data_IF_957833788347
#
_entry.id   IF_957833788347
#
_cell.length_a   1.000
_cell.length_b   1.000
_cell.length_c   1.000
_cell.angle_alpha   90.00
_cell.angle_beta   90.00
_cell.angle_gamma   90.00
#
_symmetry.space_group_name_H-M   'P 1'
#
loop_
_entity.id
_entity.type
_entity.pdbx_description
1 polymer ?
#
# COMPACT_ATOMS: atom_id res chain seq x y z
N UNK A 1 22.18 31.68 -4.55
CA UNK A 1 21.08 30.66 -4.88
C UNK A 1 21.07 29.33 -5.32
N UNK A 2 21.86 28.51 -4.77
CA UNK A 2 21.53 27.56 -5.81
C UNK A 2 20.63 26.78 -6.87
N UNK A 3 20.48 26.74 -7.50
CA UNK A 3 19.43 26.80 -8.45
C UNK A 3 19.07 25.12 -8.16
N UNK A 4 17.65 24.84 -7.96
CA UNK A 4 17.27 23.47 -7.90
C UNK A 4 17.39 22.97 -9.38
N UNK A 5 18.38 22.07 -9.24
CA UNK A 5 17.95 21.28 -10.78
C UNK A 5 17.35 19.84 -10.10
N UNK A 6 15.97 20.04 -10.64
CA UNK A 6 14.86 18.52 -10.27
C UNK A 6 15.48 17.83 -10.91
N UNK A 7 16.01 16.64 -10.71
CA UNK A 7 16.79 15.52 -11.40
C UNK A 7 15.22 15.52 -12.38
N UNK A 8 15.45 14.87 -13.61
CA UNK A 8 14.78 14.20 -14.84
C UNK A 8 13.85 13.18 -14.15
N UNK A 9 14.87 12.35 -13.54
CA UNK A 9 13.87 10.73 -12.70
C UNK A 9 12.80 11.32 -12.10
N UNK A 10 13.60 12.46 -11.05
CA UNK A 10 12.44 12.87 -10.13
C UNK A 10 11.24 13.21 -10.82
N UNK A 11 11.11 14.27 -11.07
CA UNK A 11 10.05 14.81 -11.99
C UNK A 11 9.15 13.23 -12.81
N UNK A 12 9.85 12.62 -13.64
CA UNK A 12 9.21 11.63 -14.20
C UNK A 12 8.64 10.73 -13.10
N UNK A 13 9.31 10.41 -11.75
CA UNK A 13 8.16 9.76 -10.93
C UNK A 13 7.56 10.08 -10.39
N UNK A 14 7.34 11.48 -9.95
CA UNK A 14 6.25 12.28 -9.47
C UNK A 14 5.06 11.87 -10.73
N UNK A 15 5.31 12.27 -11.79
CA UNK A 15 4.43 12.17 -13.01
C UNK A 15 3.69 10.72 -12.93
N UNK A 16 4.76 10.22 -12.80
CA UNK A 16 4.08 8.27 -12.82
C UNK A 16 3.11 8.16 -11.90
N UNK A 17 3.38 8.17 -10.65
CA UNK A 17 2.68 8.36 -9.67
C UNK A 17 1.22 8.67 -9.66
N UNK A 18 1.44 9.78 -10.03
CA UNK A 18 0.31 10.74 -10.06
C UNK A 18 -1.04 10.01 -11.22
N UNK A 19 -0.46 9.60 -12.01
CA UNK A 19 -0.76 8.90 -13.21
C UNK A 19 -1.35 7.97 -12.86
N UNK A 20 -0.55 7.01 -12.37
CA UNK A 20 -1.23 5.88 -11.27
C UNK A 20 -2.56 5.83 -10.37
N UNK A 21 -2.05 7.34 -9.54
CA UNK A 21 -2.97 7.27 -8.80
C UNK A 21 -4.71 7.42 -9.27
N UNK A 22 -4.35 8.41 -10.69
CA UNK A 22 -5.90 9.00 -11.91
C UNK A 22 -6.60 7.60 -11.88
N UNK A 23 -5.83 6.58 -12.83
CA UNK A 23 -5.75 5.10 -13.34
C UNK A 23 -6.81 4.13 -12.24
N UNK A 24 -6.15 3.90 -10.68
CA UNK A 24 -6.33 3.73 -9.92
C UNK A 24 -7.95 4.10 -9.12
N UNK A 25 -8.05 5.32 -9.52
CA UNK A 25 -9.13 6.10 -9.29
C UNK A 25 -10.58 5.67 -9.92
N UNK A 26 -10.12 5.96 -11.17
CA UNK A 26 -10.62 5.21 -12.68
C UNK A 26 -11.31 4.11 -12.88
N UNK A 27 -10.41 3.03 -11.73
CA UNK A 27 -10.47 2.07 -12.07
C UNK A 27 -11.40 1.38 -10.89
N UNK A 28 -11.38 2.30 -9.63
CA UNK A 28 -12.78 2.01 -8.42
C UNK A 28 -13.67 2.48 -8.83
N UNK A 29 -13.66 3.71 -9.79
CA UNK A 29 -15.41 4.13 -10.70
C UNK A 29 -16.06 3.29 -11.11
N UNK A 30 -14.92 2.80 -11.77
CA UNK A 30 -15.29 1.45 -12.76
C UNK A 30 -15.81 0.55 -12.76
N UNK A 31 -15.16 0.35 -11.60
CA UNK A 31 -15.84 -1.49 -10.47
C UNK A 31 -16.97 -1.42 -9.92
N UNK A 32 -16.95 -0.02 -9.24
CA UNK A 32 -18.87 0.52 -8.31
C UNK A 32 -19.17 0.77 -9.21
N UNK A 33 -19.57 1.55 -10.49
CA UNK A 33 -20.46 1.68 -11.28
C UNK A 33 -20.91 0.22 -11.99
N UNK A 34 -20.35 -0.48 -12.54
CA UNK A 34 -20.34 -1.79 -13.11
C UNK A 34 -21.23 -2.94 -12.44
N UNK A 35 -20.25 -3.23 -11.21
CA UNK A 35 -20.38 -4.13 -10.12
C UNK A 35 -21.10 -4.15 -9.00
N UNK A 36 -21.19 -2.56 -8.88
CA UNK A 36 -22.17 -2.36 -7.15
C UNK A 36 -21.42 -2.67 -5.98
N UNK A 37 -21.81 -2.67 -5.07
CA UNK A 37 -21.18 -2.46 -3.94
C UNK A 37 -20.86 -3.72 -3.33
N UNK A 38 -21.34 -4.86 -4.13
CA UNK A 38 -21.34 -6.15 -3.33
C UNK A 38 -19.62 -6.28 -4.30
N UNK A 39 -19.78 -6.24 -5.31
CA UNK A 39 -18.68 -6.82 -5.92
C UNK A 39 -17.39 -5.51 -5.85
N UNK A 40 -17.49 -5.10 -5.72
CA UNK A 40 -16.60 -4.19 -5.07
C UNK A 40 -15.89 -4.76 -3.81
N UNK A 41 -17.00 -5.26 -2.98
CA UNK A 41 -16.31 -5.89 -1.84
C UNK A 41 -15.54 -7.09 -2.25
N UNK A 42 -15.75 -8.20 -2.95
CA UNK A 42 -15.16 -9.12 -3.26
C UNK A 42 -13.64 -8.42 -4.29
N UNK A 43 -13.85 -7.39 -4.72
CA UNK A 43 -12.82 -7.10 -5.21
C UNK A 43 -11.80 -6.71 -4.27
N UNK A 44 -12.01 -6.17 -3.39
CA UNK A 44 -11.32 -5.46 -2.22
C UNK A 44 -10.72 -6.14 -1.11
N UNK A 45 -11.43 -7.32 -0.65
CA UNK A 45 -10.95 -8.74 -0.02
C UNK A 45 -9.89 -9.44 -1.29
N UNK A 46 -10.15 -9.63 -2.48
CA UNK A 46 -9.13 -10.19 -3.24
C UNK A 46 -7.82 -9.12 -3.33
N UNK A 47 -7.87 -7.88 -3.29
CA UNK A 47 -6.46 -6.84 -3.35
C UNK A 47 -6.26 -7.03 -1.78
N UNK A 48 -6.99 -6.91 -0.99
CA UNK A 48 -6.24 -7.67 0.61
C UNK A 48 -5.27 -8.60 0.74
N UNK A 49 -6.22 -9.51 0.43
CA UNK A 49 -5.51 -11.08 0.03
C UNK A 49 -4.28 -10.88 -0.46
N UNK A 50 -3.78 -10.25 -2.02
CA UNK A 50 -3.02 -10.20 -2.91
C UNK A 50 -2.04 -9.57 -1.90
N UNK A 51 -2.80 -8.37 -1.11
CA UNK A 51 -1.38 -7.70 -0.47
C UNK A 51 -0.85 -8.43 0.60
N UNK A 52 -1.54 -9.48 1.27
CA UNK A 52 -0.56 -9.82 2.23
C UNK A 52 0.12 -11.13 1.88
N UNK A 53 -0.34 -12.06 1.05
CA UNK A 53 0.61 -12.73 0.26
C UNK A 53 1.71 -11.68 -0.28
N UNK A 54 2.01 -10.74 -0.82
CA UNK A 54 2.87 -9.65 -0.90
C UNK A 54 3.85 -9.42 -0.52
N UNK A 55 3.40 -9.35 1.34
CA UNK A 55 3.93 -9.10 2.23
C UNK A 55 5.41 -10.37 2.86
N UNK A 56 4.23 -11.26 2.45
CA UNK A 56 5.41 -12.34 2.79
C UNK A 56 6.61 -12.54 1.53
N UNK A 57 5.50 -13.01 0.21
CA UNK A 57 6.75 -12.87 -0.62
C UNK A 57 8.11 -11.74 -0.76
N UNK A 58 7.40 -10.35 -0.59
CA UNK A 58 8.83 -9.53 -0.40
C UNK A 58 9.98 -10.10 0.40
N UNK A 59 9.63 -10.26 1.09
CA UNK A 59 11.08 -10.85 1.91
C UNK A 59 12.47 -11.44 1.26
N UNK A 60 11.87 -11.77 0.36
CA UNK A 60 12.91 -11.87 -0.38
C UNK A 60 13.19 -11.35 -2.19
N UNK A 61 11.79 -10.94 -2.30
CA UNK A 61 11.74 -10.12 -3.61
C UNK A 61 12.23 -8.70 -3.62
N UNK A 62 11.55 -8.22 -2.37
CA UNK A 62 11.75 -6.73 -2.41
C UNK A 62 12.97 -6.25 -1.93
N UNK A 63 13.77 -5.46 -0.74
CA UNK A 63 14.41 -4.73 -0.40
C UNK A 63 15.78 -5.70 -0.40
N UNK A 64 15.70 -6.80 0.09
CA UNK A 64 16.69 -7.64 0.00
C UNK A 64 17.46 -7.93 -1.31
N UNK A 65 16.55 -7.85 -2.21
CA UNK A 65 17.03 -7.93 -4.05
C UNK A 65 18.13 -6.88 -4.28
N UNK A 66 17.44 -5.41 -3.78
CA UNK A 66 18.18 -4.31 -3.99
C UNK A 66 19.41 -4.07 -3.33
N UNK A 67 19.62 -4.65 -2.28
CA UNK A 67 20.91 -4.43 -1.27
C UNK A 67 21.44 -5.59 -1.68
N UNK A 68 21.03 -6.64 -1.76
CA UNK A 68 22.20 -7.79 -2.17
C UNK A 68 22.43 -7.87 -3.96
N UNK A 69 21.89 -7.34 -4.62
CA UNK A 69 22.32 -7.51 -6.04
C UNK A 69 23.91 -7.47 -6.32
N UNK A 70 24.44 -6.27 -5.85
CA UNK A 70 25.50 -6.15 -6.29
C UNK A 70 27.08 -7.00 -5.84
N UNK A 71 26.71 -7.35 -4.39
CA UNK A 71 27.24 -8.49 -3.57
C UNK A 71 26.98 -9.97 -4.40
N UNK A 72 25.98 -10.13 -4.50
CA UNK A 72 25.74 -11.70 -4.65
C UNK A 72 25.43 -12.13 -6.65
N UNK A 73 24.75 -10.80 -7.37
CA UNK A 73 24.46 -10.91 -8.55
C UNK A 73 23.15 -11.41 -8.75
N UNK A 74 22.39 -11.26 -9.88
CA UNK A 74 21.16 -11.43 -10.20
C UNK A 74 21.21 -13.11 -10.43
N UNK A 75 21.50 -14.13 -10.28
CA UNK A 75 20.77 -15.24 -11.31
C UNK A 75 20.57 -15.89 -9.62
N UNK A 76 21.31 -15.58 -8.18
CA UNK A 76 20.87 -16.72 -7.48
C UNK A 76 19.91 -16.00 -6.51
N UNK A 77 19.88 -14.93 -6.68
CA UNK A 77 18.49 -13.84 -6.03
C UNK A 77 17.53 -14.23 -6.91
N UNK A 78 17.51 -14.57 -8.05
CA UNK A 78 15.95 -14.80 -9.18
C UNK A 78 15.88 -16.40 -8.64
N UNK A 79 16.62 -16.73 -8.35
CA UNK A 79 15.99 -18.55 -8.28
C UNK A 79 15.67 -18.77 -6.62
N UNK A 80 16.15 -17.88 -5.40
CA UNK A 80 15.58 -18.04 -4.94
C UNK A 80 14.34 -16.80 -4.34
N UNK A 81 14.13 -15.75 -5.08
CA UNK A 81 12.78 -14.95 -4.92
C UNK A 81 11.85 -15.87 -6.01
N UNK A 82 11.58 -16.50 -7.25
CA UNK A 82 10.96 -17.30 -7.59
C UNK A 82 10.63 -18.42 -7.08
N UNK A 83 11.67 -18.92 -6.56
CA UNK A 83 11.05 -20.35 -5.40
C UNK A 83 9.85 -20.34 -4.41
N UNK A 84 11.06 -19.02 -3.67
CA UNK A 84 10.42 -18.28 -2.34
C UNK A 84 8.68 -17.73 -2.96
N UNK A 85 8.68 -17.16 -3.92
CA UNK A 85 6.97 -16.90 -4.28
C UNK A 85 6.16 -17.75 -4.86
N UNK A 86 6.64 -19.06 -5.25
CA UNK A 86 6.19 -19.80 -5.71
C UNK A 86 5.31 -20.51 -4.73
N UNK A 87 6.58 -20.86 -3.32
CA UNK A 87 6.01 -21.40 -2.48
C UNK A 87 4.91 -20.64 -1.38
N UNK A 88 5.52 -19.59 -1.00
CA UNK A 88 3.97 -18.57 0.07
C UNK A 88 2.91 -18.60 -0.93
N UNK A 89 3.11 -18.38 -2.66
CA UNK A 89 1.78 -18.35 -2.97
C UNK A 89 0.90 -19.51 -2.85
N UNK A 90 1.60 -20.97 -3.30
CA UNK A 90 0.85 -22.10 -2.86
C UNK A 90 0.16 -22.13 -1.97
N UNK A 91 1.10 -22.09 -0.74
CA UNK A 91 0.92 -22.48 0.68
C UNK A 91 -0.46 -20.95 1.25
N UNK A 92 -0.63 -19.62 0.56
CA UNK A 92 -1.74 -18.48 0.76
C UNK A 92 -3.13 -19.38 -0.25
N UNK A 93 -2.60 -19.90 -1.46
CA UNK A 93 -4.31 -20.31 -2.89
C UNK A 93 -4.78 -21.37 -1.70
N UNK A 94 -3.84 -22.60 -0.92
CA UNK A 94 -4.07 -23.91 -0.41
C UNK A 94 -4.92 -22.95 1.07
N UNK A 95 -4.79 -21.92 1.84
CA UNK A 95 -5.29 -21.49 2.88
C UNK A 95 -6.75 -21.16 2.42
N UNK A 96 -6.35 -20.42 0.96
CA UNK A 96 -7.84 -19.41 1.02
C UNK A 96 -8.92 -20.45 0.21
N UNK A 97 -8.24 -21.71 0.04
CA UNK A 97 -9.14 -22.71 -0.47
C UNK A 97 -10.05 -23.44 0.39
N UNK A 98 -9.34 -23.35 1.57
CA UNK A 98 -10.18 -23.88 2.81
C UNK A 98 -11.16 -22.95 3.65
N UNK A 99 -10.47 -21.36 3.32
CA UNK A 99 -11.40 -20.41 4.54
C UNK A 99 -12.01 -19.78 3.72
N UNK A 100 -11.74 -19.10 2.72
CA UNK A 100 -13.33 -18.64 1.74
C UNK A 100 -13.09 -18.60 0.07
N UNK A 101 -14.58 -19.75 -0.05
CA UNK A 101 -15.18 -20.14 -1.01
C UNK A 101 -15.47 -18.79 -2.21
N UNK A 102 -15.48 -17.56 -1.66
CA UNK A 102 -15.83 -16.61 -2.79
C UNK A 102 -14.19 -16.10 -3.32
N UNK A 103 -13.41 -16.26 -2.88
CA UNK A 103 -12.61 -16.24 -3.98
C UNK A 103 -11.82 -16.94 -4.57
N UNK A 104 -12.01 -17.04 -5.91
CA UNK A 104 -11.52 -17.61 -7.15
C UNK A 104 -9.88 -18.02 -6.79
N UNK A 105 -9.78 -19.42 -6.37
CA UNK A 105 -8.28 -20.10 -6.33
C UNK A 105 -7.58 -20.20 -6.69
N UNK A 106 -7.70 -20.55 -8.33
CA UNK A 106 -7.06 -20.17 -9.27
C UNK A 106 -6.53 -19.48 -9.92
N UNK A 107 -7.15 -17.92 -10.10
CA UNK A 107 -7.07 -16.40 -10.26
C UNK A 107 -5.71 -15.94 -9.33
N UNK A 108 -6.58 -16.20 -7.54
CA UNK A 108 -5.90 -16.19 -6.49
C UNK A 108 -4.44 -15.85 -6.72
N UNK A 109 -3.78 -17.68 -6.98
CA UNK A 109 -2.73 -18.14 -7.27
C UNK A 109 -2.12 -17.20 -8.12
N UNK A 110 -1.88 -17.68 -9.31
CA UNK A 110 -1.48 -16.94 -10.52
C UNK A 110 -0.79 -15.18 -10.81
N UNK A 111 -2.35 -14.75 -9.87
CA UNK A 111 -2.13 -13.32 -9.52
C UNK A 111 -1.01 -13.52 -8.68
N UNK A 112 -0.91 -13.62 -8.00
CA UNK A 112 -0.14 -14.10 -6.36
C UNK A 112 1.50 -13.85 -6.73
N UNK A 113 1.93 -14.93 -7.68
CA UNK A 113 2.79 -15.59 -8.36
C UNK A 113 3.52 -14.40 -9.45
N UNK A 114 2.46 -14.24 -9.98
CA UNK A 114 2.91 -12.93 -11.08
C UNK A 114 3.10 -11.57 -10.06
N UNK A 115 2.52 -11.25 -9.32
CA UNK A 115 3.17 -10.21 -8.45
C UNK A 115 4.32 -10.15 -7.81
N UNK A 116 4.64 -11.28 -6.72
CA UNK A 116 5.95 -11.46 -6.26
C UNK A 116 7.63 -11.81 -7.75
N UNK A 117 6.92 -11.77 -8.79
CA UNK A 117 7.54 -12.08 -9.98
C UNK A 117 8.52 -10.44 -10.08
N UNK A 118 6.72 -9.98 -10.47
CA UNK A 118 7.28 -8.39 -10.96
C UNK A 118 8.07 -7.60 -9.58
N UNK A 119 7.82 -7.97 -8.68
CA UNK A 119 8.30 -7.40 -7.70
C UNK A 119 10.00 -7.01 -7.48
N UNK A 120 10.19 -9.09 -8.04
CA UNK A 120 11.91 -9.33 -7.88
C UNK A 120 12.14 -8.48 -9.09
N UNK A 121 11.86 -7.90 -10.20
CA UNK A 121 12.33 -7.29 -11.32
C UNK A 121 12.47 -5.99 -11.65
N UNK A 122 11.22 -5.41 -10.45
CA UNK A 122 11.02 -3.65 -10.01
C UNK A 122 12.08 -3.77 -8.91
N UNK A 123 12.91 -4.41 -8.11
CA UNK A 123 13.46 -4.52 -7.38
C UNK A 123 14.85 -4.22 -7.65
N UNK A 124 15.00 -5.17 -8.85
CA UNK A 124 16.26 -5.42 -9.54
C UNK A 124 16.57 -4.09 -10.52
N UNK A 125 15.46 -3.31 -11.08
CA UNK A 125 15.69 -2.02 -11.72
C UNK A 125 16.07 -0.68 -10.63
N UNK A 126 15.68 -0.77 -9.38
CA UNK A 126 16.17 0.19 -8.71
C UNK A 126 16.88 0.00 -7.90
N UNK A 127 17.88 -1.64 -7.80
CA UNK A 127 18.66 -1.44 -7.35
C UNK A 127 20.22 -1.45 -8.33
N UNK A 128 20.08 -1.06 -9.58
CA UNK A 128 20.94 -0.52 -10.70
C UNK A 128 20.34 1.02 -11.27
N UNK A 129 19.36 1.70 -10.10
CA UNK A 129 18.92 3.07 -10.79
C UNK A 129 18.30 2.74 -12.02
N UNK A 130 17.44 1.89 -12.54
CA UNK A 130 16.61 1.85 -13.90
C UNK A 130 15.27 2.41 -13.54
N UNK A 131 15.66 3.59 -13.35
CA UNK A 131 13.81 4.17 -12.73
C UNK A 131 13.05 3.99 -13.86
N UNK A 132 13.39 4.85 -14.84
CA UNK A 132 12.56 4.69 -16.21
C UNK A 132 11.88 2.75 -16.15
N UNK A 133 12.80 2.16 -16.26
CA UNK A 133 12.02 1.01 -16.33
C UNK A 133 11.11 0.19 -14.90
N UNK A 134 11.22 0.41 -14.07
CA UNK A 134 10.44 0.67 -12.51
C UNK A 134 9.25 1.50 -13.43
N UNK A 135 9.44 2.65 -13.44
CA UNK A 135 8.25 3.52 -13.54
C UNK A 135 7.12 2.84 -14.29
N UNK A 136 8.00 2.85 -15.59
CA UNK A 136 7.08 1.93 -16.72
C UNK A 136 6.38 0.65 -16.48
N UNK A 137 6.90 -0.13 -15.51
CA UNK A 137 6.36 -1.22 -15.04
C UNK A 137 5.06 -1.13 -13.86
N UNK A 138 5.33 -0.54 -12.97
CA UNK A 138 4.09 -0.11 -12.20
C UNK A 138 3.26 0.99 -12.95
N UNK A 139 3.17 1.42 -14.04
CA UNK A 139 2.38 2.46 -14.29
C UNK A 139 1.46 1.74 -15.48
N UNK A 140 2.11 0.56 -16.22
CA UNK A 140 1.37 -0.69 -16.95
C UNK A 140 0.85 -1.56 -15.78
N UNK A 141 0.96 -1.82 -14.60
CA UNK A 141 0.15 -2.60 -14.43
C UNK A 141 -0.90 -2.16 -13.59
N UNK A 142 -1.59 -0.60 -13.78
CA UNK A 142 -2.44 -0.16 -13.30
C UNK A 142 -3.77 0.21 -14.93
N UNK A 143 -2.73 1.01 -15.88
CA UNK A 143 -3.40 1.33 -17.13
C UNK A 143 -3.82 -0.09 -17.70
N UNK A 144 -3.21 -0.94 -17.69
CA UNK A 144 -3.44 -2.22 -18.45
C UNK A 144 -4.62 -2.98 -18.05
N UNK A 145 -4.71 -2.77 -16.56
CA UNK A 145 -5.62 -3.62 -15.54
C UNK A 145 -7.02 -2.41 -16.09
N UNK A 146 -7.16 -1.13 -16.59
CA UNK A 146 -7.99 -0.69 -16.32
C UNK A 146 -8.65 -0.71 -18.11
N UNK A 147 -7.78 -1.18 -18.33
CA UNK A 147 -7.97 -1.47 -20.62
C UNK A 147 -8.42 -2.94 -20.43
N UNK A 148 -7.97 -3.30 -19.48
CA UNK A 148 -8.55 -5.05 -19.78
C UNK A 148 -9.76 -5.34 -19.39
N UNK A 149 -10.05 -4.59 -17.66
CA UNK A 149 -11.90 -4.69 -17.47
C UNK A 149 -12.68 -4.05 -18.57
N UNK A 150 -12.18 -3.20 -18.45
CA UNK A 150 -13.03 -2.51 -19.74
C UNK A 150 -12.86 -3.48 -21.12
N UNK A 151 -12.15 -3.76 -22.10
CA UNK A 151 -12.78 -4.93 -22.56
C UNK A 151 -13.06 -6.34 -22.18
N UNK A 152 -12.71 -7.02 -21.03
CA UNK A 152 -13.70 -8.33 -20.28
C UNK A 152 -15.56 -7.95 -20.13
N UNK A 153 -15.08 -6.36 -19.53
CA UNK A 153 -16.84 -5.75 -19.70
C UNK A 153 -17.70 -6.07 -20.98
N UNK A 154 -17.00 -5.14 -22.25
CA UNK A 154 -17.78 -5.32 -23.21
C UNK A 154 -17.27 -6.82 -24.00
N UNK A 155 -16.63 -7.81 -23.80
CA UNK A 155 -17.07 -8.38 -24.76
C UNK A 155 -17.48 -9.99 -24.22
N UNK A 156 -17.41 -9.63 -22.62
CA UNK A 156 -17.56 -10.60 -21.98
C UNK A 156 -18.36 -10.42 -20.50
N UNK A 157 -19.55 -9.92 -21.00
CA UNK A 157 -20.12 -9.88 -19.56
C UNK A 157 -20.82 -10.06 -18.89
N UNK A 158 -21.26 -11.58 -19.34
CA UNK A 158 -21.29 -12.88 -18.37
C UNK A 158 -19.82 -13.29 -17.29
N UNK A 159 -19.18 -12.53 -17.24
CA UNK A 159 -17.82 -12.75 -16.00
C UNK A 159 -18.16 -11.94 -14.86
N UNK A 160 -19.08 -10.93 -14.82
CA UNK A 160 -19.03 -10.14 -13.69
C UNK A 160 -17.90 -9.65 -13.06
N UNK A 161 -18.34 -9.25 -11.82
CA UNK A 161 -16.83 -8.62 -11.27
C UNK A 161 -15.21 -9.76 -11.41
N UNK A 162 -16.26 -11.27 -11.60
CA UNK A 162 -14.51 -11.60 -12.20
C UNK A 162 -13.79 -11.21 -13.34
N UNK A 163 -14.10 -10.91 -14.42
CA UNK A 163 -13.56 -9.78 -15.13
C UNK A 163 -12.20 -9.51 -14.29
N UNK A 164 -12.84 -8.72 -13.33
CA UNK A 164 -11.32 -8.05 -12.70
C UNK A 164 -9.85 -8.57 -12.38
N UNK A 165 -10.85 -10.08 -11.63
CA UNK A 165 -9.22 -11.22 -11.81
C UNK A 165 -8.74 -11.17 -13.02
N UNK A 166 -9.35 -11.69 -14.10
CA UNK A 166 -8.67 -12.40 -15.53
C UNK A 166 -8.24 -10.74 -16.17
N UNK A 167 -8.80 -9.67 -16.11
CA UNK A 167 -7.69 -8.43 -16.31
C UNK A 167 -6.85 -7.99 -15.88
N UNK A 168 -6.50 -8.72 -14.10
CA UNK A 168 -5.42 -8.79 -13.72
C UNK A 168 -4.00 -9.81 -13.64
N UNK A 169 -4.69 -11.09 -14.12
CA UNK A 169 -3.66 -11.87 -14.67
C UNK A 169 -2.94 -11.53 -16.28
N UNK A 170 -3.68 -11.37 -17.07
CA UNK A 170 -3.25 -10.66 -18.21
C UNK A 170 -2.46 -9.19 -18.38
N UNK A 171 -2.85 -8.42 -17.61
CA UNK A 171 -2.11 -7.58 -17.03
C UNK A 171 -0.51 -7.62 -16.61
N UNK A 172 -0.85 -8.61 -15.81
CA UNK A 172 0.63 -8.65 -14.90
C UNK A 172 1.32 -9.80 -15.83
N UNK A 173 0.62 -10.27 -16.28
CA UNK A 173 1.59 -11.61 -17.38
C UNK A 173 1.88 -10.43 -18.64
N UNK A 174 1.60 -9.36 -18.87
CA UNK A 174 2.37 -9.07 -19.81
C UNK A 174 3.19 -7.83 -19.32
N UNK A 175 3.06 -7.43 -18.27
CA UNK A 175 4.10 -6.39 -17.42
C UNK A 175 5.44 -7.41 -17.52
N UNK A 176 4.90 -8.45 -17.07
CA UNK A 176 6.06 -9.68 -16.46
C UNK A 176 6.84 -10.06 -17.44
N UNK A 177 6.32 -10.51 -19.37
CA UNK A 177 7.24 -10.23 -19.76
C UNK A 177 8.23 -9.20 -20.46
N UNK A 178 7.56 -8.01 -20.22
CA UNK A 178 7.94 -6.75 -20.85
C UNK A 178 8.94 -6.78 -19.21
N UNK A 179 9.33 -6.60 -18.45
CA UNK A 179 10.16 -6.55 -17.31
C UNK A 179 11.31 -8.01 -17.08
N UNK A 180 10.51 -8.87 -17.98
CA UNK A 180 11.85 -9.59 -18.40
C UNK A 180 13.03 -9.56 -19.29
N UNK A 181 12.08 -9.41 -20.51
CA UNK A 181 12.95 -8.63 -21.61
C UNK A 181 14.06 -7.79 -21.03
N UNK A 182 13.34 -6.37 -20.57
CA UNK A 182 14.21 -5.49 -19.64
C UNK A 182 15.11 -6.14 -18.91
N UNK A 183 14.98 -7.16 -18.11
CA UNK A 183 16.05 -7.90 -17.17
C UNK A 183 17.13 -8.39 -18.11
N UNK A 184 16.72 -9.43 -19.20
CA UNK A 184 17.65 -10.03 -20.05
C UNK A 184 18.69 -9.00 -20.64
N UNK A 185 18.07 -7.50 -21.00
CA UNK A 185 18.63 -6.69 -22.04
C UNK A 185 19.74 -6.10 -21.07
N UNK A 186 19.72 -6.09 -19.81
CA UNK A 186 20.33 -5.27 -18.59
C UNK A 186 21.37 -6.42 -18.26
N UNK A 187 20.99 -7.40 -17.75
CA UNK A 187 21.56 -8.56 -16.77
C UNK A 187 22.02 -9.33 -17.51
N UNK A 188 21.83 -9.55 -18.94
CA UNK A 188 21.72 -11.42 -19.07
C UNK A 188 20.75 -12.28 -19.01
N UNK A 189 20.93 -13.90 -19.53
CA UNK A 189 20.10 -14.95 -18.95
C UNK A 189 20.30 -14.85 -17.60
N UNK A 190 19.09 -15.45 -17.03
CA UNK A 190 19.11 -15.59 -15.34
C UNK A 190 19.23 -17.11 -15.22
N UNK A 191 20.62 -17.74 -14.72
CA UNK A 191 20.80 -18.94 -14.59
C UNK A 191 20.43 -19.70 -13.09
N UNK A 192 19.93 -20.70 -13.12
CA UNK A 192 19.39 -21.22 -11.90
C UNK A 192 20.84 -21.84 -10.78
N UNK A 193 20.80 -20.67 -10.09
CA UNK A 193 21.90 -21.22 -8.83
C UNK A 193 21.00 -20.97 -7.47
N UNK A 194 21.24 -22.09 -6.71
CA UNK A 194 20.86 -21.74 -5.27
C UNK A 194 21.88 -22.05 -4.73
N UNK A 195 21.83 -21.15 -3.51
CA UNK A 195 22.78 -21.34 -2.83
C UNK A 195 22.15 -20.84 -1.17
N UNK A 196 22.08 -21.97 0.15
CA UNK A 196 21.40 -21.94 1.33
C UNK A 196 22.08 -20.61 2.21
N UNK A 197 23.32 -20.64 1.73
CA UNK A 197 23.70 -19.25 2.73
C UNK A 197 23.31 -17.87 1.77
N UNK A 198 23.16 -17.90 0.89
CA UNK A 198 22.55 -16.43 -0.15
C UNK A 198 20.90 -16.56 0.83
N UNK A 199 20.59 -17.93 1.19
CA UNK A 199 19.20 -17.72 1.34
C UNK A 199 18.90 -17.02 2.50
N UNK A 200 20.16 -17.35 3.40
CA UNK A 200 19.90 -17.12 4.95
C UNK A 200 19.80 -15.66 5.35
N UNK A 201 21.10 -15.18 4.03
CA UNK A 201 21.57 -13.83 4.19
C UNK A 201 20.00 -12.96 4.15
N UNK A 202 19.84 -13.26 2.56
CA UNK A 202 18.72 -12.37 2.14
C UNK A 202 17.39 -12.60 3.17
N UNK A 203 16.93 -13.89 3.64
CA UNK A 203 15.82 -13.93 4.70
C UNK A 203 15.82 -13.63 5.54
N UNK A 204 16.89 -13.37 6.43
CA UNK A 204 17.43 -12.53 7.59
C UNK A 204 17.12 -10.79 7.27
N UNK A 205 17.40 -10.70 6.35
CA UNK A 205 17.63 -8.88 6.14
C UNK A 205 15.97 -8.57 5.78
N UNK A 206 15.53 -9.78 4.90
CA UNK A 206 14.42 -9.07 4.95
C UNK A 206 13.02 -9.39 5.80
N UNK A 207 12.97 -10.22 6.45
CA UNK A 207 11.98 -10.38 7.34
C UNK A 207 12.08 -9.57 8.20
N UNK A 208 13.27 -8.72 8.51
CA UNK A 208 12.98 -7.78 9.65
C UNK A 208 12.15 -6.84 9.23
N UNK A 209 12.25 -6.07 7.91
CA UNK A 209 11.93 -5.32 7.51
C UNK A 209 10.47 -5.24 6.80
N UNK A 210 9.67 -6.88 6.65
CA UNK A 210 8.69 -7.05 6.21
C UNK A 210 7.99 -6.98 7.46
N UNK A 211 8.26 -7.68 8.31
CA UNK A 211 7.33 -7.56 10.16
C UNK A 211 7.07 -6.38 10.02
N UNK A 212 7.77 -5.28 10.01
CA UNK A 212 6.87 -4.04 10.07
C UNK A 212 6.44 -3.51 9.30
N UNK A 213 5.87 -3.92 7.87
CA UNK A 213 5.22 -4.17 6.72
C UNK A 213 3.71 -5.11 6.72
N UNK A 214 4.27 -6.27 7.63
CA UNK A 214 3.06 -6.74 8.15
C UNK A 214 1.98 -6.82 9.21
N UNK A 215 3.28 -5.81 10.29
CA UNK A 215 1.91 -4.92 11.36
C UNK A 215 1.46 -3.98 10.59
N UNK A 216 1.34 -3.06 9.63
CA UNK A 216 1.12 -1.84 9.15
C UNK A 216 -0.26 -2.33 7.99
N UNK A 217 0.07 -3.47 7.38
CA UNK A 217 -1.42 -4.28 6.17
C UNK A 217 -2.05 -4.80 7.94
N UNK A 218 -2.03 -5.44 8.56
CA UNK A 218 -2.69 -5.90 9.71
C UNK A 218 -3.87 -3.96 10.09
N UNK A 219 -3.09 -3.33 10.83
CA UNK A 219 -3.49 -2.20 10.80
C UNK A 219 -4.78 -1.62 9.85
N UNK A 220 -4.52 -1.73 8.43
CA UNK A 220 -4.98 -1.09 7.75
C UNK A 220 -6.26 -2.29 7.04
N UNK A 221 -5.77 -3.57 7.21
CA UNK A 221 -6.98 -4.41 6.62
C UNK A 221 -7.64 -5.27 7.06
N UNK A 222 -7.44 -5.33 8.27
CA UNK A 222 -8.37 -6.32 9.37
C UNK A 222 -9.80 -5.74 9.15
N UNK A 223 -9.88 -4.87 9.63
CA UNK A 223 -11.67 -4.29 9.47
C UNK A 223 -11.85 -5.00 8.29
N UNK A 224 -11.31 -4.84 6.95
CA UNK A 224 -11.66 -5.31 5.76
C UNK A 224 -12.40 -6.85 6.25
N UNK A 225 -11.78 -7.35 6.78
CA UNK A 225 -12.09 -9.44 6.77
C UNK A 225 -12.67 -9.26 7.92
N UNK A 226 -12.94 -8.76 8.63
CA UNK A 226 -13.82 -8.65 10.13
C UNK A 226 -15.60 -8.15 9.63
N UNK A 227 -15.67 -7.18 8.58
CA UNK A 227 -17.14 -6.80 8.11
C UNK A 227 -17.36 -7.70 6.82
N UNK A 228 -16.12 -8.41 6.22
CA UNK A 228 -16.98 -9.54 5.30
C UNK A 228 -17.18 -10.66 6.48
N UNK A 229 -17.03 -10.97 7.52
CA UNK A 229 -17.12 -11.94 8.53
C UNK A 229 -18.97 -11.99 9.00
N UNK A 230 -18.54 -10.77 9.94
CA UNK A 230 -19.80 -9.95 10.85
C UNK A 230 -21.35 -8.98 9.99
N UNK A 231 -20.88 -8.62 8.65
CA UNK A 231 -21.71 -7.93 8.22
C UNK A 231 -21.94 -8.70 6.43
N UNK A 232 -21.56 -7.97 5.28
CA UNK A 232 -21.77 -8.51 4.31
C UNK A 232 -20.59 -8.06 3.13
N UNK A 233 -20.61 -8.69 1.62
CA UNK A 233 -19.58 -7.89 1.09
C UNK A 233 -20.24 -6.42 0.52
N UNK A 234 -21.36 -6.38 0.49
CA UNK A 234 -21.79 -4.77 0.29
C UNK A 234 -21.17 -3.41 1.34
N UNK A 235 -21.10 -4.31 2.70
CA UNK A 235 -20.82 -3.40 3.22
C UNK A 235 -18.94 -2.86 3.53
N UNK A 236 -18.38 -4.32 2.82
CA UNK A 236 -16.81 -3.98 2.58
C UNK A 236 -16.70 -2.88 1.37
N UNK A 237 -17.23 -3.26 0.06
CA UNK A 237 -17.23 -2.30 -0.56
C UNK A 237 -17.40 -1.19 -0.33
N UNK A 238 -18.35 -0.85 0.27
CA UNK A 238 -18.98 0.81 0.58
C UNK A 238 -17.48 1.34 1.76
N UNK A 239 -17.30 0.72 2.80
CA UNK A 239 -16.22 0.98 3.64
C UNK A 239 -14.45 0.95 2.93
N UNK A 240 -14.32 0.35 1.42
CA UNK A 240 -13.30 0.42 0.89
C UNK A 240 -13.37 1.72 -0.11
N UNK A 241 -13.99 2.06 -0.48
CA UNK A 241 -14.24 3.46 -1.30
C UNK A 241 -14.15 4.54 -0.02
N UNK A 242 -14.61 4.33 0.77
CA UNK A 242 -14.06 5.61 2.41
C UNK A 242 -12.78 5.82 2.41
N UNK A 243 -12.26 4.04 2.36
CA UNK A 243 -10.90 3.96 2.66
C UNK A 243 -9.79 4.84 1.67
N UNK A 244 -10.31 4.69 0.52
CA UNK A 244 -9.70 5.04 -0.72
C UNK A 244 -9.73 6.20 -0.64
N UNK A 245 -10.64 6.95 -0.49
CA UNK A 245 -10.73 8.65 -0.51
C UNK A 245 -9.91 8.93 0.21
N UNK A 246 -10.09 8.35 2.26
CA UNK A 246 -9.10 8.85 2.72
C UNK A 246 -7.41 8.57 2.72
N UNK A 247 -7.20 7.25 1.87
CA UNK A 247 -5.48 7.21 1.54
C UNK A 247 -5.37 8.18 0.21
N UNK A 248 -6.64 8.64 -0.80
CA UNK A 248 -6.23 9.72 -1.74
C UNK A 248 -6.02 10.97 -0.86
N UNK A 249 -6.49 11.51 0.32
CA UNK A 249 -6.32 12.63 0.92
C UNK A 249 -4.50 12.64 1.26
N UNK A 250 -3.90 11.23 1.95
CA UNK A 250 -2.91 10.98 2.52
C UNK A 250 -1.73 11.43 1.39
N UNK A 251 -1.71 11.47 0.23
CA UNK A 251 -1.03 11.42 -1.07
C UNK A 251 -0.48 12.72 -0.81
N UNK A 252 -0.93 13.71 -0.45
CA UNK A 252 -0.34 15.01 0.15
C UNK A 252 0.55 15.23 1.16
N UNK A 253 0.19 14.65 2.27
CA UNK A 253 0.68 14.56 3.68
C UNK A 253 2.03 13.40 3.23
N UNK A 254 2.05 12.38 2.53
CA UNK A 254 3.50 11.33 2.15
C UNK A 254 4.36 12.33 1.38
N UNK A 255 3.66 13.35 0.26
CA UNK A 255 4.40 13.83 -0.21
C UNK A 255 5.67 15.13 0.58
N UNK A 256 3.99 15.81 1.20
CA UNK A 256 4.87 16.57 2.13
C UNK A 256 6.01 15.85 3.05
N UNK A 257 5.98 14.83 3.73
CA UNK A 257 6.55 13.71 4.28
C UNK A 257 8.02 13.77 3.67
N UNK A 258 7.94 13.36 2.80
CA UNK A 258 9.05 12.77 1.91
C UNK A 258 10.20 13.98 1.51
N UNK A 259 9.77 15.17 1.44
CA UNK A 259 10.81 16.52 1.11
C UNK A 259 11.15 16.36 2.84
N UNK A 260 10.35 16.71 3.76
CA UNK A 260 10.34 16.38 5.20
C UNK A 260 11.60 15.54 5.46
N UNK A 261 11.74 14.62 4.91
CA UNK A 261 13.25 13.56 5.21
C UNK A 261 13.96 13.70 4.23
N UNK A 262 13.93 14.44 3.43
CA UNK A 262 15.18 14.40 2.39
C UNK A 262 16.21 16.18 3.15
N UNK A 263 15.26 16.58 3.74
CA UNK A 263 15.90 17.89 4.12
C UNK A 263 16.45 17.62 5.67
N UNK A 264 16.07 17.17 6.65
CA UNK A 264 15.69 16.14 7.87
C UNK A 264 17.41 15.52 8.03
N UNK A 265 17.64 14.31 6.72
CA UNK A 265 19.02 13.75 6.79
C UNK A 265 20.03 14.49 6.72
N UNK A 266 20.04 16.03 6.02
CA UNK A 266 21.11 16.88 5.87
C UNK A 266 21.34 17.71 7.35
N UNK A 267 20.24 18.04 8.07
CA UNK A 267 20.45 18.59 9.28
C UNK A 267 20.39 18.01 10.17
N UNK A 268 20.38 16.41 10.39
CA UNK A 268 20.38 15.55 11.62
C UNK A 268 19.52 15.72 12.65
N UNK A 269 20.21 15.17 13.96
CA UNK A 269 19.36 15.78 14.79
C UNK A 269 19.64 17.01 15.58
N UNK A 270 19.09 18.33 14.52
CA UNK A 270 18.97 19.28 15.43
C UNK A 270 18.01 20.08 15.84
N UNK A 271 18.00 21.32 16.19
CA UNK A 271 16.78 22.31 16.89
C UNK A 271 15.96 22.94 15.29
N UNK A 272 16.93 22.93 14.53
CA UNK A 272 16.40 23.14 13.15
C UNK A 272 15.38 22.10 12.81
N UNK A 273 16.39 21.25 12.31
CA UNK A 273 15.29 19.97 12.16
C UNK A 273 13.71 19.75 12.67
N UNK A 274 14.04 19.80 13.64
CA UNK A 274 12.73 19.83 14.98
C UNK A 274 11.82 20.73 14.37
N UNK A 275 12.16 21.92 14.28
CA UNK A 275 11.43 23.25 13.88
C UNK A 275 10.68 23.05 12.68
N UNK A 276 11.62 22.94 11.57
CA UNK A 276 11.40 22.44 10.08
C UNK A 276 9.91 21.42 10.30
N UNK A 277 10.50 19.84 11.22
CA UNK A 277 9.20 19.33 10.61
C UNK A 277 7.82 19.77 11.81
N UNK A 278 8.17 20.35 12.76
CA UNK A 278 6.95 21.06 12.86
C UNK A 278 6.13 21.90 12.48
N UNK A 279 6.88 22.49 11.40
CA UNK A 279 6.04 23.57 10.50
C UNK A 279 5.21 22.73 9.09
N UNK A 280 5.97 21.90 8.67
CA UNK A 280 5.71 20.63 8.00
C UNK A 280 4.44 19.98 8.42
N UNK A 281 4.79 19.97 9.99
CA UNK A 281 3.19 19.00 9.94
C UNK A 281 1.94 19.58 10.57
N UNK A 282 2.38 21.39 10.75
CA UNK A 282 1.14 22.22 10.83
C UNK A 282 0.34 22.21 9.45
N UNK A 283 1.50 22.39 8.79
CA UNK A 283 1.07 22.73 6.92
C UNK A 283 0.01 21.67 6.60
N UNK A 284 0.84 20.55 6.86
CA UNK A 284 0.26 19.17 6.01
C UNK A 284 -1.10 19.11 7.28
N UNK A 285 -1.39 19.00 8.17
CA UNK A 285 -2.59 18.53 9.31
C UNK A 285 -3.47 20.01 8.71
N UNK A 286 -3.54 20.99 8.09
CA UNK A 286 -4.27 21.68 7.75
C UNK A 286 -4.44 21.69 6.60
N UNK A 287 -3.69 21.46 5.78
CA UNK A 287 -4.22 20.48 4.18
C UNK A 287 -5.20 19.47 4.20
N UNK A 288 -4.60 18.75 5.53
CA UNK A 288 -5.84 17.57 5.59
C UNK A 288 -6.89 17.74 6.35
N UNK A 289 -7.37 18.77 6.76
CA UNK A 289 -8.23 19.28 7.25
C UNK A 289 -9.34 20.10 6.36
N UNK A 290 -8.50 20.70 5.57
CA UNK A 290 -8.97 21.27 4.47
C UNK A 290 -10.01 20.65 3.39
N UNK A 291 -9.41 19.40 3.39
CA UNK A 291 -9.56 17.75 2.32
C UNK A 291 -10.66 17.82 3.47
N UNK A 292 -10.39 17.70 4.29
CA UNK A 292 -11.88 16.67 5.17
C UNK A 292 -12.66 17.48 5.05
N UNK A 293 -12.69 18.82 5.02
CA UNK A 293 -14.08 19.97 5.24
C UNK A 293 -14.61 20.13 3.67
N UNK A 294 -13.81 19.84 2.69
CA UNK A 294 -14.15 19.55 1.37
C UNK A 294 -15.11 18.26 1.54
N UNK A 295 -14.67 17.58 1.17
CA UNK A 295 -15.41 15.96 1.74
C UNK A 295 -16.49 16.05 2.12
N UNK A 296 -16.50 16.69 3.38
CA UNK A 296 -17.98 16.65 4.45
C UNK A 296 -19.09 18.02 3.97
N UNK A 297 -18.51 18.97 2.97
CA UNK A 297 -19.30 19.74 2.25
C UNK A 297 -19.77 19.09 0.62
N UNK A 298 -19.42 17.86 -0.04
CA UNK A 298 -19.85 17.33 -1.15
C UNK A 298 -21.20 16.34 -0.49
N UNK A 299 -22.29 16.96 -1.36
CA UNK A 299 -23.59 15.97 -1.16
C UNK A 299 -23.76 14.42 -1.22
N UNK A 300 -24.33 13.09 -0.54
CA UNK A 300 -24.46 12.01 -0.91
C UNK A 300 -24.64 11.81 -2.18
N UNK A 301 -25.44 12.54 -2.64
CA UNK A 301 -25.81 12.09 -4.29
C UNK A 301 -24.52 12.49 -5.22
N UNK A 302 -23.78 13.11 -4.67
CA UNK A 302 -22.54 13.36 -5.86
C UNK A 302 -21.47 12.01 -5.76
N UNK A 303 -21.26 11.30 -4.27
CA UNK A 303 -20.92 9.75 -3.94
C UNK A 303 -21.71 9.07 -4.96
N UNK A 304 -23.00 9.16 -5.10
CA UNK A 304 -23.58 8.04 -5.68
C UNK A 304 -24.12 8.48 -7.16
N UNK A 305 -23.32 9.50 -7.72
CA UNK A 305 -23.46 9.70 -9.43
C UNK A 305 -21.52 9.39 -9.28
N UNK A 306 -21.02 9.27 -8.81
CA UNK A 306 -19.40 8.97 -8.91
C UNK A 306 -19.10 7.37 -8.89
N UNK A 307 -19.73 6.89 -7.96
CA UNK A 307 -19.46 5.42 -7.57
C UNK A 307 -20.75 4.20 -7.53
N UNK A 308 -22.08 4.88 -8.33
CA UNK A 308 -22.95 4.32 -8.02
C UNK A 308 -23.93 4.15 -7.03
N UNK A 309 -25.26 3.40 -6.79
CA UNK A 309 -26.56 3.57 -6.08
C UNK A 309 -25.87 2.87 -4.72
N UNK A 310 -26.27 3.30 -3.68
CA UNK A 310 -25.72 2.79 -2.46
C UNK A 310 -24.22 3.09 -2.02
N UNK A 311 -23.53 4.03 -2.72
CA UNK A 311 -22.05 4.85 -1.91
C UNK A 311 -22.09 6.16 -1.53
N UNK A 312 -23.47 6.49 -1.41
CA UNK A 312 -23.46 7.76 -0.53
C UNK A 312 -23.16 7.56 1.01
N UNK A 313 -23.48 6.37 1.61
CA UNK A 313 -22.83 5.77 2.62
C UNK A 313 -21.32 5.68 3.00
N UNK A 314 -20.81 5.76 1.91
CA UNK A 314 -18.82 6.14 2.00
C UNK A 314 -18.67 7.23 2.62
N UNK A 315 -19.81 8.46 2.44
CA UNK A 315 -19.13 10.16 3.16
C UNK A 315 -19.39 9.33 4.28
N UNK A 316 -20.29 8.83 4.98
CA UNK A 316 -20.22 8.87 6.20
C UNK A 316 -19.14 8.03 7.04
N UNK A 317 -18.43 6.98 6.11
CA UNK A 317 -17.02 6.23 6.44
C UNK A 317 -16.23 7.43 6.49
N UNK A 318 -15.99 8.26 5.28
CA UNK A 318 -14.78 9.32 5.42
C UNK A 318 -14.97 10.14 6.88
N UNK A 319 -16.48 10.54 7.26
CA UNK A 319 -16.36 11.49 8.25
C UNK A 319 -15.92 10.63 9.29
N UNK A 320 -16.41 9.61 9.76
CA UNK A 320 -16.08 8.58 11.50
C UNK A 320 -14.34 8.69 10.81
N UNK A 321 -13.59 8.48 9.68
CA UNK A 321 -12.39 8.65 9.75
C UNK A 321 -11.78 9.63 9.70
N UNK A 322 -12.50 11.01 9.66
CA UNK A 322 -12.40 12.10 9.62
C UNK A 322 -10.61 12.39 11.15
N UNK A 323 -10.64 12.30 12.40
CA UNK A 323 -10.06 12.26 13.03
C UNK A 323 -8.84 10.90 12.75
N UNK A 324 -9.23 10.01 12.58
CA UNK A 324 -8.04 9.32 11.94
C UNK A 324 -7.21 9.73 10.98
N UNK A 325 -7.95 9.83 9.87
CA UNK A 325 -6.98 10.23 8.58
C UNK A 325 -6.49 11.82 9.28
N UNK A 326 -6.82 12.89 9.84
CA UNK A 326 -6.11 13.91 10.37
C UNK A 326 -4.62 13.18 11.46
N UNK A 327 -5.05 12.63 12.28
CA UNK A 327 -4.15 12.09 13.06
C UNK A 327 -2.82 10.94 12.38
N UNK A 328 -3.61 10.45 11.36
CA UNK A 328 -2.54 9.87 10.41
C UNK A 328 -1.21 10.58 9.81
N UNK A 329 -1.94 11.28 8.99
CA UNK A 329 -1.36 12.80 8.64
C UNK A 329 0.20 13.52 9.50
N UNK A 330 -0.20 13.48 10.52
CA UNK A 330 0.52 14.11 11.66
C UNK A 330 1.75 12.77 11.71
N UNK A 331 1.31 11.61 11.77
CA UNK A 331 2.06 10.56 12.07
C UNK A 331 2.65 9.74 10.86
N UNK A 332 2.76 10.25 9.91
CA UNK A 332 3.56 10.20 8.65
C UNK A 332 4.79 11.18 8.48
N UNK A 333 4.51 12.36 8.42
CA UNK A 333 5.13 13.40 8.92
C UNK A 333 6.66 12.99 9.49
N UNK A 334 5.98 12.40 11.14
CA UNK A 334 7.40 12.16 12.75
C UNK A 334 7.21 11.13 11.96
N UNK A 335 6.63 10.16 11.26
CA UNK A 335 7.41 8.69 11.22
C UNK A 335 8.55 9.22 10.35
N UNK A 336 8.53 9.81 8.67
CA UNK A 336 9.74 10.28 8.02
C UNK A 336 10.86 11.34 9.12
N UNK A 337 10.68 11.74 10.57
CA UNK A 337 11.45 12.57 10.86
C UNK A 337 12.43 11.38 11.98
N UNK A 338 11.65 10.55 12.86
CA UNK A 338 12.28 9.47 13.16
C UNK A 338 12.85 8.58 12.23
N UNK A 339 12.63 7.89 11.04
CA UNK A 339 13.10 7.38 9.97
C UNK A 339 14.62 8.02 9.29
N UNK A 340 14.62 9.71 9.57
CA UNK A 340 15.56 10.42 9.02
C UNK A 340 17.04 9.85 9.74
N UNK A 341 16.37 10.42 11.23
CA UNK A 341 17.49 9.68 12.52
C UNK A 341 17.80 8.32 12.92
N UNK A 342 17.21 7.42 11.96
CA UNK A 342 17.57 6.33 12.77
C UNK A 342 17.01 5.24 13.46
N UNK A 343 15.71 6.12 14.21
CA UNK A 343 15.02 6.23 15.34
C UNK A 343 14.00 4.88 15.27
N UNK A 344 14.64 3.66 14.74
CA UNK A 344 13.65 2.62 13.98
C UNK A 344 12.66 2.02 15.25
N UNK A 345 13.53 2.12 16.71
CA UNK A 345 12.51 1.17 17.78
C UNK A 345 11.14 2.33 17.98
N UNK A 346 11.32 3.41 17.73
CA UNK A 346 10.34 4.75 17.77
C UNK A 346 9.14 4.38 16.84
N UNK A 347 9.12 3.89 15.38
CA UNK A 347 8.67 3.31 14.39
C UNK A 347 7.69 1.82 14.93
N UNK A 348 8.50 0.69 15.20
CA UNK A 348 8.24 -0.35 15.68
C UNK A 348 7.41 0.04 16.55
N UNK A 349 7.41 0.71 17.98
CA UNK A 349 6.63 0.95 18.85
C UNK A 349 5.00 1.63 18.54
N UNK A 350 5.13 2.39 17.77
CA UNK A 350 4.17 2.85 17.24
C UNK A 350 3.28 2.16 16.25
N UNK A 351 3.73 1.23 15.29
CA UNK A 351 3.14 0.22 14.76
C UNK A 351 2.55 -0.97 15.58
N UNK A 352 2.99 -1.41 16.66
CA UNK A 352 2.76 -2.24 17.81
C UNK A 352 1.86 -1.64 18.59
N UNK A 353 1.90 -0.76 19.04
CA UNK A 353 0.52 0.25 19.86
C UNK A 353 -0.76 0.33 18.69
N UNK A 354 -0.75 0.69 17.66
CA UNK A 354 -1.88 0.84 16.83
C UNK A 354 -1.84 -0.68 16.49
N UNK A 355 -1.74 -1.73 16.27
CA UNK A 355 -1.67 -3.35 15.86
C UNK A 355 -2.92 -3.68 17.45
N UNK A 356 -2.04 -3.19 18.56
CA UNK A 356 -2.79 -3.88 19.53
C UNK A 356 -3.98 -3.27 20.26
N UNK A 357 -4.15 -1.86 19.42
CA UNK A 357 -5.39 -1.14 19.62
C UNK A 357 -6.58 -2.20 18.81
N UNK A 358 -6.27 -1.88 17.45
CA UNK A 358 -6.84 -2.39 16.21
C UNK A 358 -7.33 -4.06 16.67
N UNK A 359 -6.45 -5.29 17.22
CA UNK A 359 -6.65 -6.26 17.83
C UNK A 359 -8.19 -6.25 19.17
N UNK A 360 -7.60 -5.39 19.84
CA UNK A 360 -8.31 -5.39 21.21
C UNK A 360 -9.93 -4.86 20.60
N UNK A 361 -10.28 -3.59 19.64
CA UNK A 361 -11.36 -2.99 19.56
C UNK A 361 -11.60 -3.67 18.44
N UNK A 362 -11.36 -3.96 17.52
CA UNK A 362 -11.95 -4.93 16.31
C UNK A 362 -12.73 -5.82 16.31
N UNK A 363 -12.58 -6.84 17.19
CA UNK A 363 -13.20 -7.91 17.55
C UNK A 363 -14.31 -7.96 18.52
N UNK A 364 -14.37 -6.97 18.74
CA UNK A 364 -15.98 -6.41 19.44
C UNK A 364 -16.77 -5.21 19.06
N UNK A 365 -15.87 -4.27 18.71
CA UNK A 365 -16.64 -2.97 18.13
C UNK A 365 -16.93 -3.33 16.07
N UNK A 366 -16.84 -4.16 15.48
CA UNK A 366 -17.04 -4.52 14.32
C UNK A 366 -18.93 -5.37 14.23
N UNK A 367 -18.51 -6.70 15.33
CA UNK A 367 -19.40 -7.26 15.21
C UNK A 367 -20.72 -6.61 15.61
N UNK A 368 -20.43 -5.67 16.75
CA UNK A 368 -21.61 -4.37 17.01
C UNK A 368 -22.16 -3.55 16.69
N UNK A 369 -21.32 -2.94 15.54
CA UNK A 369 -21.29 -1.46 15.04
C UNK A 369 -21.34 -1.82 13.19
N UNK A 370 -21.07 -2.80 12.75
CA UNK A 370 -20.67 -3.01 11.23
C UNK A 370 -19.36 -2.10 11.03
N UNK A 371 -19.98 -1.43 10.09
CA UNK A 371 -18.80 -0.45 9.04
C UNK A 371 -18.73 0.96 10.29
N UNK A 372 -19.42 1.34 10.95
CA UNK A 372 -18.87 2.44 11.84
C UNK A 372 -18.37 1.76 13.23
N UNK A 373 -18.04 0.43 13.36
CA UNK A 373 -17.36 -0.33 14.72
C UNK A 373 -15.80 -0.02 14.00
N UNK A 374 -15.47 -0.58 12.37
CA UNK A 374 -14.61 -0.15 11.92
C UNK A 374 -14.49 0.80 11.50
N UNK A 375 -14.66 1.85 11.20
CA UNK A 375 -14.29 3.35 11.45
C UNK A 375 -13.55 3.96 13.00
N UNK A 376 -14.43 3.66 14.17
CA UNK A 376 -13.95 3.85 14.93
C UNK A 376 -12.72 2.89 15.32
N UNK A 377 -12.58 1.54 14.99
CA UNK A 377 -11.08 0.99 15.54
C UNK A 377 -9.97 1.45 14.57
N UNK A 378 -10.47 1.76 13.72
CA UNK A 378 -9.10 2.41 12.40
C UNK A 378 -8.54 3.73 13.17
N UNK A 379 -9.93 4.87 13.66
CA UNK A 379 -9.55 6.07 14.02
C UNK A 379 -8.86 6.03 15.13
N UNK A 380 -9.41 5.02 16.15
CA UNK A 380 -8.72 4.78 17.40
C UNK A 380 -6.81 4.15 17.43
N UNK A 381 -7.24 3.57 16.52
CA UNK A 381 -5.60 3.18 15.98
C UNK A 381 -4.58 4.03 15.54
N UNK A 382 -5.25 4.56 14.44
CA UNK A 382 -4.81 6.18 14.03
C UNK A 382 -4.30 7.25 15.00
N UNK A 383 -4.98 7.38 15.64
CA UNK A 383 -4.98 8.47 17.14
C UNK A 383 -3.79 7.75 18.07
N UNK A 384 -3.30 6.59 18.53
CA UNK A 384 -3.25 6.06 19.48
C UNK A 384 -1.28 6.04 18.77
N UNK A 385 -1.48 5.55 17.83
CA UNK A 385 0.11 5.32 16.83
C UNK A 385 0.58 7.02 16.49
N UNK A 386 -0.65 7.53 16.40
CA UNK A 386 0.10 9.29 16.11
C UNK A 386 0.19 9.91 17.23
N UNK A 387 0.01 9.62 18.46
CA UNK A 387 -0.02 9.97 19.61
C UNK A 387 1.75 9.43 20.39
N UNK A 388 1.90 8.34 20.22
CA UNK A 388 3.16 7.90 20.47
C UNK A 388 4.17 8.60 19.99
N UNK A 389 4.41 8.94 18.31
CA UNK A 389 5.33 9.42 17.58
C UNK A 389 5.15 10.79 18.46
N UNK A 390 3.92 11.75 18.60
CA UNK A 390 3.98 12.88 19.02
C UNK A 390 4.52 12.90 20.37
N UNK A 391 4.50 11.92 21.15
CA UNK A 391 5.21 12.23 22.60
C UNK A 391 6.55 12.06 22.55
N UNK A 392 7.39 11.43 21.73
CA UNK A 392 8.91 11.06 21.71
C UNK A 392 8.77 12.24 21.13
N UNK A 393 8.10 12.83 19.80
CA UNK A 393 8.40 14.15 19.25
C UNK A 393 8.85 15.35 19.90
N UNK A 394 8.11 15.43 21.41
CA UNK A 394 7.68 17.12 22.34
C UNK A 394 8.67 16.40 23.39
N UNK A 395 8.89 15.25 23.66
CA UNK A 395 10.55 14.76 24.25
C UNK A 395 11.52 15.29 23.79
N UNK A 396 12.02 14.93 22.16
CA UNK A 396 12.88 15.39 21.87
C UNK A 396 13.23 16.77 22.02
N UNK A 397 12.55 17.78 22.07
CA UNK A 397 12.69 19.20 22.47
C UNK A 397 13.00 19.81 23.65
N UNK A 398 12.88 18.86 24.94
CA UNK A 398 13.26 19.18 26.56
C UNK A 398 15.32 18.45 26.04
N UNK A 399 15.71 17.82 25.18
CA UNK A 399 16.95 17.37 25.53
C UNK A 399 17.82 18.08 24.78
N UNK A 400 17.31 18.78 23.73
CA UNK A 400 18.53 19.94 23.64
C UNK A 400 17.96 21.35 24.10
N UNK A 401 17.37 21.78 25.12
CA UNK A 401 17.28 22.60 25.99
C UNK A 401 18.67 22.58 27.49
N UNK A 402 19.24 21.58 27.58
CA UNK A 402 20.17 21.06 28.59
C UNK A 402 21.58 20.44 28.43
#
# INVERSE_FOLDING_TARGET
MKTFNIDRDFVLTALTKVLILLLNFAAVIFTTQIWGSEGKGFIAIFAADISLVATFTNILTNSSVSFFLKKIGHSPLATLAFLWTFIVSAVAAVIVAFTDASVPVLPFFVVAVLSGCITFHSSLFLGVQKIFQYNLATLLMSALLLVFMLAFHYFLPETGYHAYFYAQILSYFIVLVICQVFTHRIFGRIRFAFSLDTFKKAFNFGWQEELSAFMQFLNARLCFYLIGIYADMSSVGIFSVGVTISEAIWVFSRSMALVQYSKVLKMGDTAEAWLETRRVTFITLAITVFCIAVAACVPMSVFEFIFGAGFGEAKIVILMLAVGIAANSVAQVLFNYFSALGRLKILLLRSSAGLVVTLSLAFWLIPMWNIEGACVVNSCSYLVSSAVLVGFFVRNKKSDTH
#
